data_IF_359448357781
#
_entry.id   IF_359448357781
#
_cell.length_a   1.000
_cell.length_b   1.000
_cell.length_c   1.000
_cell.angle_alpha   90.00
_cell.angle_beta   90.00
_cell.angle_gamma   90.00
#
_symmetry.space_group_name_H-M   'P 1'
#
loop_
_entity.id
_entity.type
_entity.pdbx_description
1 polymer ?
#
# COMPACT_ATOMS: atom_id res chain seq x y z
N UNK A 1 -8.01 11.21 4.66
CA UNK A 1 -8.54 11.30 3.23
C UNK A 1 -8.21 10.20 2.62
N UNK A 2 -9.31 10.02 1.19
CA UNK A 2 -8.38 9.02 0.29
C UNK A 2 -7.62 9.41 -0.66
N UNK A 3 -6.36 8.99 -0.93
CA UNK A 3 -6.04 8.96 -2.33
C UNK A 3 -5.90 8.07 -3.21
N UNK A 4 -5.81 8.58 -4.52
CA UNK A 4 -6.01 7.30 -5.65
C UNK A 4 -5.16 7.77 -6.37
N UNK A 5 -4.07 6.48 -6.67
CA UNK A 5 -3.49 6.64 -7.88
C UNK A 5 -4.19 6.45 -8.72
N UNK A 6 -4.29 7.76 -10.18
CA UNK A 6 -5.22 7.96 -11.32
C UNK A 6 -4.20 7.44 -12.51
N UNK A 7 -4.03 7.51 -13.93
CA UNK A 7 -3.62 6.99 -15.21
C UNK A 7 -2.67 8.89 -15.54
N UNK A 8 -3.38 9.48 -14.57
CA UNK A 8 -2.70 10.79 -14.43
C UNK A 8 -1.40 11.28 -13.85
N UNK A 9 -0.95 9.91 -13.28
CA UNK A 9 -0.08 9.78 -12.34
C UNK A 9 1.37 10.58 -13.07
N UNK A 10 2.52 11.44 -13.00
CA UNK A 10 3.27 11.95 -13.15
C UNK A 10 4.61 11.49 -12.94
N UNK A 11 4.44 10.43 -11.65
CA UNK A 11 5.52 9.97 -10.65
C UNK A 11 6.71 10.69 -10.13
N UNK A 12 5.91 12.02 -9.32
CA UNK A 12 6.66 12.67 -9.14
C UNK A 12 6.93 12.54 -7.60
N UNK A 13 6.25 11.44 -6.98
CA UNK A 13 6.66 11.44 -5.71
C UNK A 13 5.86 11.84 -4.58
N UNK A 14 5.18 12.73 -4.90
CA UNK A 14 4.66 13.71 -4.03
C UNK A 14 3.82 13.09 -2.89
N UNK A 15 2.56 11.84 -3.43
CA UNK A 15 1.88 11.12 -2.56
C UNK A 15 2.65 10.64 -1.73
N UNK A 16 3.79 9.94 -1.72
CA UNK A 16 4.36 8.75 -0.92
C UNK A 16 4.16 8.93 0.37
N UNK A 17 5.58 10.48 0.97
CA UNK A 17 5.86 10.57 2.00
C UNK A 17 3.96 10.82 2.60
N UNK A 18 3.46 11.43 2.12
CA UNK A 18 2.10 12.23 2.46
C UNK A 18 1.21 11.04 2.77
N UNK A 19 1.52 9.54 2.78
CA UNK A 19 0.84 8.64 3.12
C UNK A 19 1.07 8.00 4.22
N UNK A 20 -0.24 8.15 5.95
CA UNK A 20 0.19 7.75 7.14
C UNK A 20 0.79 6.08 7.31
N UNK A 21 0.29 5.59 6.70
CA UNK A 21 -0.02 3.82 6.29
C UNK A 21 1.72 3.39 5.43
N UNK A 22 1.96 4.52 4.80
CA UNK A 22 3.31 3.36 3.61
C UNK A 22 2.44 3.07 2.70
N UNK A 23 1.29 3.39 2.30
CA UNK A 23 0.66 2.14 1.76
C UNK A 23 0.76 2.72 -0.01
N UNK A 24 1.73 3.62 -0.13
CA UNK A 24 1.84 3.74 -1.73
C UNK A 24 3.36 3.66 -2.06
N UNK A 25 3.66 3.35 -2.64
CA UNK A 25 4.62 2.44 -3.73
C UNK A 25 4.96 2.73 -5.26
N UNK A 26 6.37 3.07 -5.33
CA UNK A 26 6.45 3.40 -6.90
C UNK A 26 6.18 1.77 -7.62
N UNK A 27 6.17 2.47 -9.10
CA UNK A 27 5.65 1.30 -10.36
C UNK A 27 6.84 0.20 -9.72
N UNK A 28 6.36 -1.03 -10.19
CA UNK A 28 7.38 -2.20 -9.78
C UNK A 28 8.05 -2.11 -8.73
N UNK A 29 8.06 -1.86 -7.51
CA UNK A 29 8.68 -1.89 -6.37
C UNK A 29 7.77 -2.74 -5.25
N UNK A 30 8.49 -4.31 -4.90
CA UNK A 30 8.17 -5.19 -4.12
C UNK A 30 7.45 -4.42 -2.99
N UNK A 31 6.48 -5.12 -2.14
CA UNK A 31 5.80 -4.25 -0.72
C UNK A 31 4.93 -5.29 0.10
N UNK A 32 5.35 -4.63 1.24
CA UNK A 32 5.24 -5.63 2.53
C UNK A 32 3.97 -4.98 3.08
N UNK A 33 3.42 -5.61 4.14
CA UNK A 33 2.22 -5.36 4.92
C UNK A 33 3.04 -4.61 6.43
N UNK A 34 4.35 -5.05 6.58
CA UNK A 34 4.97 -4.27 7.97
C UNK A 34 5.59 -3.16 7.63
N UNK A 35 5.69 -2.67 6.10
CA UNK A 35 6.54 -1.51 5.83
C UNK A 35 5.16 -0.53 6.53
N UNK A 36 5.77 0.67 7.24
CA UNK A 36 4.95 1.66 7.61
C UNK A 36 3.69 1.14 8.50
N UNK A 37 4.09 -0.10 9.22
CA UNK A 37 2.73 -0.60 10.08
C UNK A 37 3.64 -1.09 11.18
N UNK A 38 2.32 -1.07 11.84
CA UNK A 38 2.65 -1.96 13.47
C UNK A 38 2.76 -3.91 12.95
N UNK A 39 2.32 -4.23 12.35
CA UNK A 39 2.06 -5.63 11.12
C UNK A 39 3.50 -6.67 11.39
N UNK A 40 3.42 -7.86 12.18
CA UNK A 40 4.75 -8.35 12.32
C UNK A 40 4.41 -9.73 11.76
N UNK A 41 4.99 -10.71 11.27
CA UNK A 41 4.74 -12.02 11.34
C UNK A 41 3.16 -12.65 10.40
N UNK A 42 3.00 -13.94 10.93
CA UNK A 42 0.96 -14.00 10.45
C UNK A 42 0.12 -13.32 11.12
N UNK A 43 -0.61 -11.83 10.17
CA UNK A 43 -1.43 -11.10 10.23
C UNK A 43 -3.16 -11.77 9.81
N UNK A 44 -4.07 -11.52 10.40
CA UNK A 44 -5.16 -11.52 10.12
C UNK A 44 -5.55 -10.45 9.72
N UNK A 45 -6.00 -10.03 8.34
CA UNK A 45 -6.51 -8.89 7.82
C UNK A 45 -8.20 -8.78 8.27
N UNK A 46 -8.11 -7.36 8.29
CA UNK A 46 -9.97 -6.85 8.28
C UNK A 46 -10.89 -7.87 7.51
N UNK A 47 -9.92 -7.99 6.50
CA UNK A 47 -11.09 -9.16 5.39
C UNK A 47 -11.28 -10.29 5.73
N UNK A 48 -10.42 -11.07 6.42
CA UNK A 48 -10.59 -12.25 6.87
C UNK A 48 -9.29 -13.18 6.54
N UNK A 49 -8.33 -12.50 5.39
CA UNK A 49 -7.18 -12.74 4.72
C UNK A 49 -5.84 -12.86 5.60
N UNK A 50 -5.59 -14.35 5.68
CA UNK A 50 -4.61 -14.09 6.77
C UNK A 50 -3.16 -13.99 5.43
N UNK A 51 -2.15 -13.49 5.96
CA UNK A 51 -0.96 -12.63 4.78
C UNK A 51 0.46 -12.99 6.27
N UNK A 52 1.67 -13.32 5.52
CA UNK A 52 2.31 -12.76 6.31
C UNK A 52 2.82 -11.18 6.24
N UNK A 53 2.88 -10.42 6.90
CA UNK A 53 3.20 -9.29 7.19
C UNK A 53 5.08 -8.82 6.43
N UNK A 54 5.67 -9.75 6.85
CA UNK A 54 6.98 -9.66 6.30
C UNK A 54 7.32 -10.54 4.83
N UNK A 55 6.60 -11.09 4.27
CA UNK A 55 7.08 -11.46 2.83
C UNK A 55 6.43 -10.52 1.74
N UNK A 56 7.24 -10.23 0.81
CA UNK A 56 7.20 -9.49 -0.12
C UNK A 56 5.81 -9.70 -0.85
N UNK A 57 5.02 -8.62 -1.60
CA UNK A 57 4.12 -8.92 -2.35
C UNK A 57 4.23 -8.63 -4.02
N UNK A 58 3.93 -8.49 -4.69
CA UNK A 58 4.40 -8.41 -5.71
C UNK A 58 3.33 -6.94 -5.87
N UNK A 59 4.08 -5.86 -7.12
CA UNK A 59 3.59 -4.71 -7.50
C UNK A 59 2.63 -4.86 -7.73
N UNK A 60 1.39 -3.71 -7.81
CA UNK A 60 0.22 -3.85 -8.33
C UNK A 60 0.36 -2.96 -9.83
N UNK A 61 0.96 -2.43 -9.56
CA UNK A 61 1.44 -1.55 -11.14
C UNK A 61 3.05 -1.38 -11.54
N UNK A 62 3.60 -1.55 -12.51
CA UNK A 62 4.71 -1.42 -13.01
C UNK A 62 5.46 -0.49 -13.64
N UNK A 63 4.43 0.48 -14.15
CA UNK A 63 4.75 1.91 -14.79
C UNK A 63 4.70 3.02 -14.13
N UNK A 64 3.53 3.26 -13.08
CA UNK A 64 3.53 3.95 -12.45
C UNK A 64 3.44 3.77 -10.76
N UNK A 65 3.16 4.61 -9.70
CA UNK A 65 3.34 4.68 -8.37
C UNK A 65 1.85 3.75 -8.17
N UNK A 66 1.32 3.24 -7.09
CA UNK A 66 0.17 2.48 -7.07
C UNK A 66 0.06 2.63 -5.50
N UNK A 67 -1.57 1.95 -4.99
CA UNK A 67 -1.43 2.12 -3.75
C UNK A 67 -2.17 0.90 -3.75
N UNK A 68 -1.73 -0.16 -2.55
CA UNK A 68 -2.10 -1.05 -2.07
C UNK A 68 -3.56 -0.65 -0.70
N UNK A 69 -4.46 -1.20 -1.61
CA UNK A 69 -6.22 -0.80 -0.81
C UNK A 69 -6.12 -1.77 0.57
N UNK A 70 -5.75 -2.49 0.52
CA UNK A 70 -5.53 -4.00 1.49
C UNK A 70 -4.61 -3.13 3.09
N UNK A 71 -3.94 -2.40 2.73
CA UNK A 71 -2.99 -1.91 3.79
C UNK A 71 -3.56 -0.33 3.90
N UNK A 72 -4.42 0.71 3.07
CA UNK A 72 -5.02 1.80 3.07
C UNK A 72 -6.25 1.50 3.83
N UNK A 73 -6.07 1.12 5.34
CA UNK A 73 -7.46 0.68 6.27
C UNK A 73 -7.84 2.12 6.58
N UNK A 74 -7.45 3.03 6.54
CA UNK A 74 -7.92 4.24 6.83
C UNK A 74 -8.73 4.62 5.73
N UNK A 75 -9.16 4.38 4.22
CA UNK A 75 -10.24 4.80 3.09
C UNK A 75 -11.25 3.82 3.62
N UNK A 76 -11.62 3.18 4.67
CA UNK A 76 -12.98 2.95 4.78
C UNK A 76 -13.57 3.74 6.31
N UNK A 77 -13.69 5.05 5.58
CA UNK A 77 -14.50 6.02 6.67
C UNK A 77 -14.98 7.30 6.60
N UNK A 78 -15.75 7.28 5.04
CA UNK A 78 -16.83 8.16 4.66
C UNK A 78 -17.79 7.52 3.85
#
# INVERSE_FOLDING_TARGET
>A
MAIIITDECINCGACEPECPNTAIYEGADDWRYADGTDLDGEVVLPNGKKVNANEPQEPVSDEIYFIVADKCTECKGF
#
